data_IF_532748471948
#
_entry.id   IF_532748471948
#
_cell.length_a   1.000
_cell.length_b   1.000
_cell.length_c   1.000
_cell.angle_alpha   90.00
_cell.angle_beta   90.00
_cell.angle_gamma   90.00
#
_symmetry.space_group_name_H-M   'P 1'
#
loop_
_entity.id
_entity.type
_entity.pdbx_description
1 polymer ?
#
# COMPACT_ATOMS: atom_id res chain seq x y z
N UNK A 1 1.26 12.06 -7.00
CA UNK A 1 0.09 12.15 -7.27
C UNK A 1 -0.70 11.62 -8.48
N UNK A 2 -2.31 11.49 -8.29
CA UNK A 2 -2.85 11.45 -9.86
C UNK A 2 -3.71 10.17 -9.43
N UNK A 3 -4.66 9.76 -10.56
CA UNK A 3 -5.13 8.49 -10.64
C UNK A 3 -4.25 7.50 -11.46
N UNK A 4 -4.76 6.04 -10.72
CA UNK A 4 -4.16 5.03 -11.22
C UNK A 4 -4.78 4.06 -11.04
N UNK A 5 -5.01 3.36 -12.33
CA UNK A 5 -5.51 1.85 -12.68
C UNK A 5 -4.93 1.14 -13.11
N UNK A 6 -5.62 -0.53 -12.55
CA UNK A 6 -4.73 -1.48 -13.69
C UNK A 6 -5.29 -3.10 -13.13
N UNK A 7 -4.34 -3.90 -13.24
CA UNK A 7 -4.80 -5.44 -12.67
C UNK A 7 -4.11 -5.41 -11.53
N UNK A 8 -4.70 -6.42 -10.27
CA UNK A 8 -4.16 -6.98 -9.03
C UNK A 8 -4.91 -8.37 -9.38
N UNK A 9 -3.42 -9.29 -8.45
CA UNK A 9 -4.21 -10.01 -8.00
C UNK A 9 -3.69 -10.70 -6.51
N UNK A 10 -4.41 -11.05 -5.49
CA UNK A 10 -4.18 -11.51 -4.51
C UNK A 10 -4.31 -12.94 -4.96
N UNK A 11 -3.12 -13.63 -3.67
CA UNK A 11 -2.67 -15.41 -3.72
C UNK A 11 -2.59 -15.42 -2.43
N UNK A 12 -3.18 -16.09 -1.67
CA UNK A 12 -2.61 -16.36 -0.14
C UNK A 12 -3.91 -17.43 0.26
N UNK A 13 -3.92 -17.42 1.78
CA UNK A 13 -4.88 -18.94 2.16
C UNK A 13 -6.15 -18.55 1.87
N UNK A 14 -6.81 -17.35 1.28
CA UNK A 14 -8.17 -17.34 1.26
C UNK A 14 -8.56 -17.57 -0.59
N UNK A 15 -7.27 -18.01 -0.61
CA UNK A 15 -7.51 -18.12 -2.37
C UNK A 15 -6.55 -17.34 -3.36
N UNK A 16 -6.98 -17.43 -4.63
CA UNK A 16 -6.43 -16.65 -5.71
C UNK A 16 -7.61 -16.05 -6.42
N UNK A 17 -7.68 -14.57 -6.05
CA UNK A 17 -8.39 -13.65 -6.82
C UNK A 17 -7.22 -12.92 -7.75
N UNK A 18 -8.45 -12.62 -8.88
CA UNK A 18 -7.83 -11.12 -9.92
C UNK A 18 -8.51 -10.62 -9.80
N UNK A 19 -8.80 -9.10 -9.65
CA UNK A 19 -9.56 -7.80 -9.84
C UNK A 19 -9.15 -6.64 -10.33
N UNK A 20 -9.95 -5.49 -10.91
CA UNK A 20 -9.81 -4.52 -11.35
C UNK A 20 -9.11 -3.82 -10.22
N UNK A 21 -8.60 -2.81 -10.12
CA UNK A 21 -7.69 -1.88 -8.88
C UNK A 21 -8.09 -0.39 -9.61
N UNK A 22 -8.61 0.38 -8.71
CA UNK A 22 -8.42 2.21 -9.14
C UNK A 22 -7.77 2.51 -7.94
N UNK A 23 -6.60 3.50 -7.61
CA UNK A 23 -5.97 3.75 -6.78
C UNK A 23 -5.49 5.64 -7.04
N UNK A 24 -5.76 5.92 -6.31
CA UNK A 24 -5.61 7.77 -6.01
C UNK A 24 -4.76 8.17 -5.13
N UNK A 25 -3.85 8.74 -5.59
CA UNK A 25 -2.76 9.20 -4.81
C UNK A 25 -2.59 11.21 -4.65
N UNK A 26 -2.69 11.43 -3.40
CA UNK A 26 -2.98 12.94 -2.97
C UNK A 26 -1.35 13.53 -2.53
N UNK A 27 -1.34 14.48 -2.57
CA UNK A 27 -0.32 15.55 -1.80
C UNK A 27 -1.20 16.12 -0.57
N UNK A 28 -1.58 16.12 0.54
CA UNK A 28 -1.76 16.64 1.53
C UNK A 28 -1.00 17.06 2.63
N UNK A 29 -1.85 18.18 3.46
CA UNK A 29 -1.05 18.38 4.98
C UNK A 29 0.32 19.40 4.40
N UNK A 30 -0.05 20.97 3.63
CA UNK A 30 0.82 21.30 3.50
C UNK A 30 2.15 20.88 2.54
N UNK A 31 2.05 20.13 1.83
CA UNK A 31 2.95 19.17 1.22
C UNK A 31 3.81 17.99 2.18
N UNK A 32 3.42 17.63 3.30
CA UNK A 32 3.83 17.16 3.87
C UNK A 32 4.02 15.51 3.89
N UNK A 33 2.82 15.46 2.98
CA UNK A 33 2.06 14.14 3.32
C UNK A 33 1.73 13.41 1.96
N UNK A 34 1.44 11.93 1.89
CA UNK A 34 0.77 11.37 0.79
C UNK A 34 -0.07 10.71 1.03
N UNK A 35 -1.63 10.58 0.33
CA UNK A 35 -2.58 10.21 0.92
C UNK A 35 -2.89 9.00 -0.31
N UNK A 36 -2.11 7.82 0.12
CA UNK A 36 -3.22 6.64 -1.34
C UNK A 36 -4.31 6.36 -0.54
N UNK A 37 -5.22 6.16 -1.58
CA UNK A 37 -6.57 5.68 -1.54
C UNK A 37 -6.99 4.79 -2.46
N UNK A 38 -7.32 3.66 -1.93
CA UNK A 38 -7.53 2.06 -2.94
C UNK A 38 -9.28 1.74 -2.70
N UNK A 39 -9.63 1.70 -3.70
CA UNK A 39 -11.28 1.32 -3.39
C UNK A 39 -11.91 2.80 -3.40
N UNK A 40 -11.92 3.72 -3.57
CA UNK A 40 -12.54 5.02 -3.25
C UNK A 40 -13.47 4.70 -3.30
N UNK A 41 -14.76 5.28 -2.10
CA UNK A 41 -16.04 5.12 -1.97
C UNK A 41 -16.86 3.22 -2.20
N UNK A 42 -15.59 2.43 -1.45
CA UNK A 42 -16.60 1.20 -1.22
C UNK A 42 -16.63 1.19 0.40
N UNK A 43 -17.15 -0.17 0.49
CA UNK A 43 -16.92 -1.00 1.56
C UNK A 43 -15.29 -1.89 2.06
N UNK A 44 -14.54 -1.18 0.83
CA UNK A 44 -13.22 -2.07 1.06
C UNK A 44 -12.25 -1.11 0.98
N UNK A 45 -12.88 0.09 1.13
CA UNK A 45 -11.86 1.24 0.75
C UNK A 45 -10.51 1.50 1.86
N UNK A 46 -9.29 1.52 1.07
CA UNK A 46 -8.37 1.41 2.61
C UNK A 46 -7.09 2.57 1.99
N UNK A 47 -6.97 3.24 3.10
CA UNK A 47 -5.95 4.81 3.10
C UNK A 47 -4.77 4.32 3.44
N UNK A 48 -3.71 4.91 2.73
CA UNK A 48 -2.30 4.52 3.34
C UNK A 48 -1.95 6.12 3.00
N UNK A 49 -1.19 6.39 4.57
CA UNK A 49 -0.63 8.08 4.53
C UNK A 49 0.71 7.93 4.65
N UNK A 50 1.67 8.44 3.74
CA UNK A 50 2.90 8.31 3.72
C UNK A 50 3.34 9.75 3.95
N UNK A 51 4.67 9.41 5.04
CA UNK A 51 5.11 10.70 5.55
C UNK A 51 6.50 10.44 6.00
N UNK A 52 7.44 11.72 6.40
CA UNK A 52 8.34 11.38 7.04
C UNK A 52 8.46 11.50 8.59
N UNK A 53 9.22 10.36 8.86
CA UNK A 53 9.82 10.64 10.41
C UNK A 53 10.95 11.00 10.73
N UNK A 54 11.30 12.05 11.21
CA UNK A 54 13.10 12.25 11.03
C UNK A 54 13.29 11.75 9.82
N UNK A 55 14.28 11.44 9.66
CA UNK A 55 15.53 10.76 8.40
C UNK A 55 14.62 9.72 7.82
N UNK A 56 13.60 9.21 8.52
CA UNK A 56 13.18 7.99 7.88
C UNK A 56 11.77 8.19 6.94
N UNK A 57 11.16 7.45 6.22
CA UNK A 57 9.62 7.46 5.35
C UNK A 57 9.43 5.90 5.77
N UNK A 58 7.74 6.86 6.83
CA UNK A 58 6.98 5.63 7.13
C UNK A 58 5.70 5.97 6.59
N UNK A 59 4.97 4.79 6.27
CA UNK A 59 3.35 4.79 6.09
C UNK A 59 2.60 4.32 7.23
N UNK A 60 1.50 5.01 7.37
CA UNK A 60 0.13 3.99 8.22
C UNK A 60 -0.64 3.89 7.22
N UNK A 61 -0.88 2.58 7.41
CA UNK A 61 -2.38 1.90 6.89
C UNK A 61 -3.39 1.55 7.32
N UNK A 62 -4.24 2.44 7.23
CA UNK A 62 -5.71 2.21 7.40
C UNK A 62 -6.34 0.77 6.65
N UNK A 63 -6.20 -0.35 7.26
CA UNK A 63 -6.60 -1.30 7.16
C UNK A 63 -8.38 -1.52 7.20
N UNK A 64 -8.88 -1.98 6.00
CA UNK A 64 -10.49 -2.49 6.31
C UNK A 64 -10.67 -3.13 7.17
N UNK A 65 -9.81 -4.05 8.44
CA UNK A 65 -9.58 -5.13 9.64
C UNK A 65 -10.03 -4.10 10.71
N UNK A 66 -9.45 -3.17 10.95
CA UNK A 66 -10.04 -1.87 11.53
C UNK A 66 -8.85 -1.09 12.69
N UNK A 67 -7.57 -2.00 11.77
CA UNK A 67 -6.37 -2.23 12.44
C UNK A 67 -5.62 -0.76 11.62
N UNK A 68 -4.28 -0.55 12.16
CA UNK A 68 -3.52 1.01 11.54
C UNK A 68 -1.97 0.38 11.68
N UNK A 69 -1.07 -0.87 11.07
CA UNK A 69 -0.01 -0.72 10.77
C UNK A 69 0.80 0.47 10.01
N UNK A 70 2.03 0.38 10.71
CA UNK A 70 3.14 1.33 10.43
C UNK A 70 4.35 0.45 10.07
N UNK A 71 4.53 0.93 9.04
CA UNK A 71 5.51 -0.02 8.13
C UNK A 71 6.92 1.14 7.73
N UNK A 72 7.96 1.24 8.12
CA UNK A 72 9.24 2.06 7.67
C UNK A 72 9.85 1.35 6.52
N UNK A 73 10.44 2.41 5.89
CA UNK A 73 11.27 1.96 4.49
C UNK A 73 12.57 1.81 5.59
N UNK A 74 12.96 0.42 4.30
CA UNK A 74 14.51 -0.04 4.58
C UNK A 74 14.83 0.30 3.38
N UNK A 75 16.63 0.72 3.56
CA UNK A 75 17.47 0.91 2.47
C UNK A 75 17.61 -0.20 1.91
N UNK A 76 17.56 0.01 0.35
CA UNK A 76 18.12 -1.04 -0.36
C UNK A 76 18.99 -0.91 -1.58
N UNK A 77 19.41 -1.51 -2.11
CA UNK A 77 20.22 -1.09 -3.11
C UNK A 77 19.88 -0.97 -4.96
N UNK A 78 18.27 -0.90 -4.83
CA UNK A 78 17.44 -0.32 -5.66
C UNK A 78 16.85 0.13 -5.89
N UNK A 79 17.24 1.59 -6.36
CA UNK A 79 16.61 3.00 -6.07
C UNK A 79 15.42 3.45 -6.63
N UNK A 80 14.80 1.92 -7.77
CA UNK A 80 13.51 2.17 -8.21
C UNK A 80 12.36 0.87 -7.12
N UNK A 81 12.79 0.49 -6.35
CA UNK A 81 11.80 -0.20 -4.88
C UNK A 81 12.03 0.43 -3.71
N UNK A 82 11.15 0.93 -3.17
CA UNK A 82 10.68 1.28 -1.74
C UNK A 82 10.23 0.13 -1.57
N UNK A 83 10.78 -0.51 -0.24
CA UNK A 83 10.68 -1.80 0.69
C UNK A 83 10.34 -1.43 1.79
N UNK A 84 8.86 -1.37 2.45
CA UNK A 84 8.36 -1.02 3.86
C UNK A 84 8.44 -2.17 4.64
N UNK A 85 8.77 -2.32 5.67
CA UNK A 85 8.24 -3.41 7.01
C UNK A 85 7.56 -2.93 7.60
N UNK A 86 7.26 -4.20 8.51
CA UNK A 86 6.32 -3.26 9.13
C UNK A 86 6.80 -2.91 10.76
N UNK A 87 6.62 -2.11 11.29
CA UNK A 87 7.66 -1.23 12.45
C UNK A 87 6.62 -1.62 13.55
N UNK A 88 4.93 -1.31 13.69
CA UNK A 88 4.27 -1.40 14.75
C UNK A 88 3.07 -1.49 14.49
N UNK A 89 2.02 -1.09 14.90
CA UNK A 89 0.91 -0.66 14.63
C UNK A 89 -0.41 -0.28 16.12
N UNK A 90 -1.52 0.13 16.08
CA UNK A 90 -2.14 0.37 16.92
C UNK A 90 -3.50 -0.29 16.10
N UNK A 91 -4.38 -1.08 17.38
CA UNK A 91 -5.36 -2.00 17.47
C UNK A 91 -5.13 -3.09 17.01
N UNK A 92 -4.09 -3.65 17.02
CA UNK A 92 -3.54 -4.68 16.50
C UNK A 92 -2.68 -5.65 17.47
N UNK A 93 -2.13 -7.20 17.71
CA UNK A 93 -1.77 -7.49 18.31
C UNK A 93 -0.80 -8.56 17.04
N UNK A 94 0.47 -7.75 16.74
CA UNK A 94 1.14 -8.36 15.42
C UNK A 94 1.31 -10.19 15.33
N UNK A 95 1.56 -10.72 16.47
CA UNK A 95 1.64 -12.21 16.62
C UNK A 95 0.36 -13.14 16.62
N UNK A 96 -1.00 -11.95 16.40
CA UNK A 96 -2.03 -13.27 15.91
C UNK A 96 -3.30 -12.39 15.33
N UNK A 97 -3.22 -11.03 15.07
CA UNK A 97 -4.28 -10.25 14.19
C UNK A 97 -3.53 -10.07 12.60
N UNK A 98 -4.70 -10.12 11.86
CA UNK A 98 -4.56 -9.95 10.62
C UNK A 98 -4.23 -8.70 10.43
N UNK A 99 -3.21 -8.60 9.65
CA UNK A 99 -2.68 -6.72 9.03
C UNK A 99 -1.70 -6.83 8.08
N UNK A 100 -1.66 -5.85 6.95
CA UNK A 100 -0.35 -5.43 6.70
C UNK A 100 0.86 -5.36 7.03
N UNK A 101 2.17 -6.45 6.63
CA UNK A 101 3.00 -6.58 7.46
C UNK A 101 4.49 -5.51 6.39
N UNK A 102 4.00 -6.00 5.26
CA UNK A 102 4.84 -5.28 4.10
C UNK A 102 4.65 -4.92 2.76
N UNK A 103 5.04 -3.46 2.40
CA UNK A 103 4.42 -2.94 1.01
C UNK A 103 5.72 -3.21 0.46
N UNK A 104 5.59 -3.12 -1.19
CA UNK A 104 6.80 -2.72 -1.92
C UNK A 104 6.09 -2.00 -3.24
N UNK A 105 7.38 -1.24 -3.50
CA UNK A 105 6.44 -0.14 -4.41
C UNK A 105 7.75 -0.39 -5.12
N UNK A 106 7.57 -0.92 -6.97
CA UNK A 106 8.70 -0.63 -7.62
C UNK A 106 7.81 0.28 -8.64
N UNK A 107 9.05 1.61 -9.04
CA UNK A 107 9.50 2.36 -10.24
C UNK A 107 9.38 2.17 -11.44
N UNK A 108 8.14 1.90 -12.18
CA UNK A 108 8.61 0.93 -13.61
C UNK A 108 9.05 2.01 -14.51
N UNK A 109 8.05 2.88 -14.38
CA UNK A 109 8.72 4.01 -15.10
C UNK A 109 7.84 5.61 -14.36
N UNK A 110 7.24 6.72 -15.47
CA UNK A 110 6.51 7.96 -14.40
C UNK A 110 5.05 7.68 -14.25
N UNK A 111 4.86 6.94 -15.37
CA UNK A 111 2.83 6.76 -15.44
C UNK A 111 2.94 5.04 -15.18
N UNK A 112 4.07 4.15 -14.44
CA UNK A 112 4.03 2.56 -14.66
C UNK A 112 3.99 2.79 -13.18
N UNK A 113 3.90 1.75 -12.19
CA UNK A 113 3.99 1.62 -11.09
C UNK A 113 4.15 -0.53 -10.95
N UNK A 114 4.61 -1.25 -10.06
CA UNK A 114 3.75 -2.19 -9.77
C UNK A 114 4.33 -1.79 -8.12
N UNK A 115 2.92 -2.50 -7.04
CA UNK A 115 3.25 -3.09 -5.73
C UNK A 115 2.75 -4.40 -5.18
N UNK A 116 3.48 -4.41 -4.41
CA UNK A 116 3.14 -5.75 -3.23
C UNK A 116 2.99 -5.78 -2.09
N UNK A 117 1.75 -6.01 -1.33
CA UNK A 117 1.43 -6.39 0.07
C UNK A 117 1.17 -7.04 0.61
N UNK A 118 1.78 -7.88 1.65
CA UNK A 118 1.82 -8.75 2.16
C UNK A 118 1.29 -8.65 3.44
N UNK A 119 -0.27 -9.44 3.55
CA UNK A 119 -0.31 -9.28 5.01
C UNK A 119 0.01 -10.54 5.80
N UNK A 120 0.30 -10.63 7.07
CA UNK A 120 0.29 -11.67 8.19
C UNK A 120 -0.87 -11.51 8.67
N UNK A 121 -0.81 -13.36 9.15
CA UNK A 121 -2.06 -13.30 9.91
C UNK A 121 -1.11 -14.97 11.14
N UNK A 122 -1.72 -14.71 12.77
CA UNK A 122 -1.05 -15.22 13.35
C UNK A 122 0.51 -15.33 13.49
N UNK A 123 0.73 -14.10 12.62
CA UNK A 123 2.63 -14.14 13.04
C UNK A 123 3.16 -14.60 12.09
N UNK A 124 2.36 -15.15 11.12
CA UNK A 124 3.03 -15.94 9.60
C UNK A 124 2.44 -14.93 8.01
N UNK A 125 3.16 -14.58 7.24
CA UNK A 125 2.86 -14.50 5.82
C UNK A 125 1.57 -15.13 5.98
N UNK A 126 0.13 -14.65 5.19
CA UNK A 126 -0.91 -15.40 4.67
C UNK A 126 -1.65 -14.96 3.54
N UNK A 127 -0.99 -14.07 3.00
CA UNK A 127 -1.36 -13.52 1.53
C UNK A 127 -0.26 -12.62 1.04
N UNK A 128 -0.68 -12.22 -0.24
CA UNK A 128 0.04 -11.23 -1.24
C UNK A 128 -0.65 -10.54 -1.93
N UNK A 129 -1.18 -9.14 -1.95
CA UNK A 129 -1.55 -8.32 -3.03
C UNK A 129 -0.66 -7.79 -3.83
N UNK A 130 -0.40 -8.09 -5.46
CA UNK A 130 0.38 -7.77 -5.94
C UNK A 130 -0.66 -6.86 -7.29
N UNK A 131 0.06 -5.41 -7.72
CA UNK A 131 -0.95 -4.43 -8.61
C UNK A 131 0.17 -4.42 -9.24
N UNK A 132 -0.29 -4.06 -10.61
CA UNK A 132 0.23 -3.66 -11.97
C UNK A 132 -0.75 -2.61 -12.18
N UNK A 133 0.07 -1.04 -12.02
CA UNK A 133 -0.87 0.00 -12.11
C UNK A 133 -0.44 0.89 -12.99
N UNK A 134 -1.45 1.53 -14.07
CA UNK A 134 -0.44 2.76 -15.36
C UNK A 134 -1.54 3.83 -14.23
N UNK A 135 -1.08 5.45 -14.79
CA UNK A 135 -1.08 6.61 -14.40
C UNK A 135 -2.54 6.56 -15.31
N UNK A 136 -3.71 6.91 -15.13
CA UNK A 136 -5.23 7.40 -15.94
C UNK A 136 -4.28 8.61 -16.14
N UNK A 137 -4.24 9.06 -17.39
CA UNK A 137 -4.11 10.47 -17.87
C UNK A 137 -5.89 10.95 -18.22
N UNK A 138 -6.30 11.62 -17.78
CA UNK A 138 -7.72 12.06 -17.69
C UNK A 138 -7.00 13.49 -18.43
N UNK A 139 -7.52 13.93 -20.08
CA UNK A 139 -7.59 14.50 -20.79
C UNK A 139 -8.47 15.69 -20.72
N UNK A 140 -8.55 15.94 -19.35
CA UNK A 140 -9.49 17.78 -19.43
C UNK A 140 -9.69 17.87 -20.63
N UNK A 141 -11.12 17.78 -20.62
CA UNK A 141 -12.15 18.28 -21.96
C UNK A 141 -12.64 19.49 -20.87
#
# INVERSE_FOLDING_TARGET
AGEWSGKAKHVGEEGDESFDAAISYRVTSAGSTVMETLFAGTEHEMVTMYHRHGNDLILTHYCAAGNQPRMKLEPNDDPKKLVFKFLDGTNLDSAKDMHMHEAVIEIVNDDHIRTAWTSYNKGKPSGTAKFDLKRTHTTKK
#
